data_IF_934543362652
#
_entry.id   IF_934543362652
#
_cell.length_a   1.000
_cell.length_b   1.000
_cell.length_c   1.000
_cell.angle_alpha   90.00
_cell.angle_beta   90.00
_cell.angle_gamma   90.00
#
_symmetry.space_group_name_H-M   'P 1'
#
loop_
_entity.id
_entity.type
_entity.pdbx_description
1 polymer ?
#
# COMPACT_ATOMS: atom_id res chain seq x y z
N UNK A 1 21.49 9.81 -0.93
CA UNK A 1 20.29 8.98 -1.30
C UNK A 1 19.24 9.34 -1.86
N UNK A 2 18.77 9.11 -2.84
CA UNK A 2 17.28 9.91 -4.02
C UNK A 2 16.31 8.88 -3.08
N UNK A 3 15.16 9.52 -3.02
CA UNK A 3 14.20 9.18 -2.48
C UNK A 3 12.89 8.31 -3.66
N UNK A 4 12.83 7.27 -3.84
CA UNK A 4 11.73 6.65 -4.47
C UNK A 4 10.25 6.94 -4.15
N UNK A 5 9.35 7.67 -4.92
CA UNK A 5 7.85 8.07 -4.50
C UNK A 5 7.20 7.65 -5.89
N UNK A 6 6.53 6.40 -5.28
CA UNK A 6 5.35 5.25 -6.02
C UNK A 6 4.26 6.87 -6.11
N UNK A 7 3.35 6.97 -7.00
CA UNK A 7 2.05 7.83 -7.29
C UNK A 7 1.18 7.11 -7.80
N UNK A 8 0.31 6.33 -6.72
CA UNK A 8 -1.41 5.81 -7.12
C UNK A 8 -2.56 6.87 -7.34
N UNK A 9 -2.72 6.79 -8.58
CA UNK A 9 -4.03 7.47 -8.60
C UNK A 9 -5.35 7.21 -9.47
N UNK A 10 -6.18 7.37 -9.55
CA UNK A 10 -7.26 7.38 -10.77
C UNK A 10 -7.11 7.86 -11.84
N UNK A 11 -7.05 7.32 -13.32
CA UNK A 11 -6.81 8.01 -14.27
C UNK A 11 -7.67 9.14 -14.59
N UNK A 12 -8.73 9.29 -13.86
CA UNK A 12 -9.94 10.28 -13.99
C UNK A 12 -9.32 11.47 -13.17
N UNK A 13 -8.52 11.72 -12.45
CA UNK A 13 -7.60 12.40 -11.46
C UNK A 13 -6.47 13.15 -12.16
N UNK A 14 -6.23 12.63 -13.13
CA UNK A 14 -4.40 12.56 -14.14
C UNK A 14 -4.32 14.07 -13.88
N UNK A 15 -4.76 15.24 -14.93
CA UNK A 15 -4.76 16.49 -14.75
C UNK A 15 -4.60 16.98 -13.37
N UNK A 16 -4.79 16.64 -12.25
CA UNK A 16 -4.28 16.72 -11.07
C UNK A 16 -3.21 16.43 -10.66
N UNK A 17 -3.00 14.93 -10.69
CA UNK A 17 -1.71 14.76 -10.45
C UNK A 17 -0.51 15.04 -11.51
N UNK A 18 -0.78 15.62 -12.40
CA UNK A 18 0.50 16.64 -13.19
C UNK A 18 0.43 18.07 -12.87
N UNK A 19 -0.59 18.78 -12.19
CA UNK A 19 -0.09 19.74 -11.43
C UNK A 19 0.86 19.48 -9.89
N UNK A 20 0.41 18.30 -9.68
CA UNK A 20 1.28 17.88 -8.29
C UNK A 20 2.83 17.49 -8.91
N UNK A 21 2.81 17.37 -10.25
CA UNK A 21 4.05 16.43 -10.78
C UNK A 21 5.11 18.36 -11.18
N UNK A 22 4.19 19.10 -11.76
CA UNK A 22 4.66 20.40 -11.26
C UNK A 22 5.40 21.47 -10.41
N UNK A 23 4.71 21.14 -9.35
CA UNK A 23 4.83 21.88 -7.96
C UNK A 23 6.27 20.44 -7.28
N UNK A 24 6.14 19.45 -7.69
CA UNK A 24 7.44 18.45 -7.73
C UNK A 24 8.76 18.59 -7.88
N UNK A 25 8.83 19.35 -8.97
CA UNK A 25 9.87 19.99 -10.22
C UNK A 25 10.98 20.22 -9.14
N UNK A 26 11.17 21.17 -8.04
CA UNK A 26 12.12 21.14 -7.09
C UNK A 26 12.57 19.88 -6.66
N UNK A 27 11.77 19.53 -5.97
CA UNK A 27 12.55 18.19 -5.25
C UNK A 27 13.51 16.95 -6.09
N UNK A 28 12.91 17.30 -7.25
CA UNK A 28 13.42 16.46 -8.45
C UNK A 28 14.32 16.90 -9.00
N UNK A 29 15.03 18.14 -9.16
CA UNK A 29 16.06 19.18 -9.00
C UNK A 29 17.00 18.85 -8.41
N UNK A 30 17.00 18.82 -7.48
CA UNK A 30 17.73 18.56 -5.73
C UNK A 30 18.23 17.29 -5.83
N UNK A 31 17.52 16.61 -6.38
CA UNK A 31 18.15 15.21 -6.58
C UNK A 31 17.51 14.52 -5.10
N UNK A 32 16.29 14.90 -4.74
CA UNK A 32 16.14 14.42 -3.41
C UNK A 32 14.96 13.20 -3.34
N UNK A 33 13.92 13.58 -4.91
CA UNK A 33 13.22 12.26 -4.84
C UNK A 33 12.96 11.65 -6.56
N UNK A 34 12.90 10.76 -6.76
CA UNK A 34 12.49 9.86 -8.32
C UNK A 34 10.83 9.87 -7.93
N UNK A 35 10.22 10.31 -9.07
CA UNK A 35 8.87 10.23 -8.87
C UNK A 35 8.41 8.55 -10.55
N UNK A 36 7.46 7.94 -9.71
CA UNK A 36 7.39 7.05 -10.75
C UNK A 36 5.58 6.96 -10.69
N UNK A 37 5.04 6.60 -11.63
CA UNK A 37 3.54 6.25 -11.77
C UNK A 37 3.06 5.54 -13.09
N UNK A 38 2.29 5.12 -13.23
CA UNK A 38 1.94 3.83 -14.41
C UNK A 38 2.15 4.49 -15.92
N UNK A 39 1.81 5.86 -16.37
CA UNK A 39 2.15 6.54 -17.17
C UNK A 39 3.47 6.52 -17.87
N UNK A 40 4.64 5.87 -16.80
CA UNK A 40 5.84 5.53 -17.51
C UNK A 40 5.62 4.11 -17.77
N UNK A 41 4.90 3.69 -18.53
CA UNK A 41 4.59 2.52 -18.95
C UNK A 41 5.08 2.29 -20.45
N UNK A 42 5.89 1.27 -21.21
CA UNK A 42 6.01 1.47 -22.10
C UNK A 42 5.50 0.77 -23.16
N UNK A 43 4.81 0.38 -24.18
CA UNK A 43 3.88 -0.54 -25.22
C UNK A 43 5.03 -1.85 -25.17
N UNK A 44 4.19 -3.19 -24.51
CA UNK A 44 5.19 -3.97 -24.43
C UNK A 44 5.06 -4.50 -22.90
N UNK A 45 5.22 -3.19 -21.86
CA UNK A 45 5.53 -3.81 -20.35
C UNK A 45 3.86 -4.69 -20.13
N UNK A 46 4.32 -5.50 -19.09
CA UNK A 46 3.58 -6.23 -18.15
C UNK A 46 2.94 -5.32 -17.14
N UNK A 47 2.03 -4.74 -17.22
CA UNK A 47 1.34 -3.60 -16.72
C UNK A 47 1.23 -4.01 -15.29
N UNK A 48 0.74 -5.17 -14.94
CA UNK A 48 0.70 -5.42 -13.29
C UNK A 48 1.70 -5.98 -12.67
N UNK A 49 2.47 -6.38 -13.04
CA UNK A 49 3.78 -6.61 -12.76
C UNK A 49 4.75 -5.55 -12.50
N UNK A 50 4.83 -4.51 -13.01
CA UNK A 50 6.19 -3.36 -13.06
C UNK A 50 5.49 -2.44 -12.72
N UNK A 51 4.56 -2.25 -11.86
CA UNK A 51 3.40 -1.42 -10.99
C UNK A 51 3.59 -2.44 -10.02
N UNK A 52 3.43 -3.38 -9.28
CA UNK A 52 3.86 -4.39 -8.18
C UNK A 52 5.62 -4.27 -7.87
N UNK A 53 6.54 -4.06 -8.65
CA UNK A 53 7.79 -4.22 -8.35
C UNK A 53 8.19 -2.66 -7.87
N UNK A 54 7.82 -1.69 -8.88
CA UNK A 54 8.00 -0.23 -8.35
C UNK A 54 6.90 0.23 -7.45
N UNK A 55 5.97 -0.23 -6.84
CA UNK A 55 5.33 -0.16 -5.59
C UNK A 55 6.12 -0.31 -4.33
N UNK A 56 6.92 -1.56 -4.71
CA UNK A 56 7.70 -2.49 -3.56
C UNK A 56 8.71 -2.03 -3.48
N UNK A 57 9.43 -1.60 -4.35
CA UNK A 57 10.85 -0.59 -3.82
C UNK A 57 10.36 1.20 -3.66
N UNK A 58 9.40 1.42 -3.72
CA UNK A 58 8.90 2.37 -3.15
C UNK A 58 9.52 2.91 -1.79
N UNK A 59 9.82 4.10 -1.41
CA UNK A 59 10.35 4.88 -0.35
C UNK A 59 9.29 5.81 0.26
N UNK A 60 8.47 6.24 -0.56
CA UNK A 60 6.86 6.93 -0.15
C UNK A 60 6.23 6.48 -1.55
N UNK A 61 4.90 6.34 -0.82
CA UNK A 61 3.70 6.17 -1.80
C UNK A 61 2.88 7.07 -1.58
N UNK A 62 2.37 8.33 -2.50
CA UNK A 62 1.42 9.10 -2.55
C UNK A 62 -0.06 8.05 -3.24
N UNK A 63 -0.95 8.25 -2.21
CA UNK A 63 -2.38 7.90 -2.83
C UNK A 63 -3.33 9.34 -2.71
N UNK A 64 -3.60 9.61 -4.07
CA UNK A 64 -4.15 10.70 -4.62
C UNK A 64 -5.54 10.29 -4.54
N UNK A 65 -5.96 10.37 -3.90
CA UNK A 65 -7.67 10.23 -2.83
C UNK A 65 -8.46 11.10 -3.56
N UNK A 66 -9.35 10.70 -4.57
CA UNK A 66 -10.93 10.92 -5.00
C UNK A 66 -11.67 10.28 -4.67
N UNK A 67 -13.27 10.05 -5.28
CA UNK A 67 -13.99 9.60 -5.37
C UNK A 67 -14.06 8.04 -6.37
N UNK A 68 -13.20 8.45 -7.72
CA UNK A 68 -12.46 7.96 -8.83
C UNK A 68 -11.57 6.96 -7.99
N UNK A 69 -10.52 7.35 -7.47
CA UNK A 69 -10.09 6.31 -7.17
C UNK A 69 -10.40 5.39 -5.55
N UNK A 70 -11.37 5.90 -5.29
CA UNK A 70 -12.02 5.03 -3.91
C UNK A 70 -12.97 4.01 -4.68
N UNK A 71 -13.51 4.57 -5.78
CA UNK A 71 -14.27 3.67 -6.73
C UNK A 71 -13.48 2.60 -7.39
N UNK A 72 -12.00 2.96 -7.28
CA UNK A 72 -11.20 1.66 -8.57
C UNK A 72 -11.35 0.93 -7.67
N UNK A 73 -10.92 -0.94 -8.17
CA UNK A 73 -10.92 -2.06 -7.17
C UNK A 73 -9.04 -2.26 -7.46
N UNK A 74 -9.06 -1.49 -8.48
CA UNK A 74 -7.23 -1.94 -8.81
C UNK A 74 -6.40 -1.02 -7.50
N UNK A 75 -6.32 0.38 -7.78
CA UNK A 75 -6.01 1.50 -6.68
C UNK A 75 -6.50 1.58 -5.48
N UNK A 76 -7.70 1.19 -5.19
CA UNK A 76 -7.56 0.80 -3.67
C UNK A 76 -7.77 -0.58 -2.95
N UNK A 77 -8.20 -1.58 -4.05
CA UNK A 77 -7.53 -2.73 -3.31
C UNK A 77 -6.56 -3.45 -3.19
N UNK A 78 -5.72 -3.25 -4.11
CA UNK A 78 -4.36 -4.01 -4.76
C UNK A 78 -3.27 -2.56 -4.17
N UNK A 79 -3.28 -1.60 -4.56
CA UNK A 79 -2.53 -0.46 -4.70
C UNK A 79 -2.27 0.06 -2.78
N UNK A 80 -3.20 0.47 -2.81
CA UNK A 80 -3.17 0.88 -1.18
C UNK A 80 -3.28 -0.25 -0.23
N UNK A 81 -4.07 -1.51 -0.44
CA UNK A 81 -3.82 -2.63 0.50
C UNK A 81 -2.14 -3.18 0.30
N UNK A 82 -1.23 -2.94 -0.58
CA UNK A 82 0.16 -3.19 -0.39
C UNK A 82 0.62 -1.92 0.44
N UNK A 83 0.25 -0.56 0.11
CA UNK A 83 0.68 0.25 0.63
C UNK A 83 0.84 0.71 2.10
N UNK A 84 -0.54 0.01 2.59
CA UNK A 84 -0.72 -0.22 3.83
C UNK A 84 0.27 -0.86 4.53
N UNK A 85 0.09 -2.17 4.11
CA UNK A 85 0.89 -2.97 4.53
C UNK A 85 2.52 -2.37 4.78
N UNK A 86 3.19 -2.35 3.63
CA UNK A 86 4.63 -1.76 3.64
C UNK A 86 4.68 -0.32 4.65
N UNK A 87 3.73 0.36 4.99
CA UNK A 87 3.79 1.41 5.53
C UNK A 87 3.93 0.88 7.46
N UNK A 88 2.79 0.08 7.73
CA UNK A 88 2.71 -0.94 9.11
C UNK A 88 3.80 -1.46 9.03
N UNK A 89 4.34 -1.65 8.31
CA UNK A 89 6.20 -3.08 8.28
C UNK A 89 7.29 -1.79 8.41
N UNK A 90 6.97 -0.34 8.31
CA UNK A 90 7.92 0.50 8.08
C UNK A 90 9.23 0.52 6.97
N UNK A 91 8.49 -0.24 6.15
CA UNK A 91 9.24 -0.71 4.87
C UNK A 91 9.10 1.15 3.75
N UNK A 92 8.11 1.56 4.28
CA UNK A 92 7.68 2.46 3.24
C UNK A 92 6.96 3.67 3.86
N UNK A 93 6.96 4.98 3.78
CA UNK A 93 5.73 6.31 4.03
C UNK A 93 4.90 6.22 3.31
N UNK A 94 3.52 6.00 3.85
CA UNK A 94 2.51 6.06 3.14
C UNK A 94 1.83 8.16 3.37
N UNK A 95 1.38 8.49 2.52
CA UNK A 95 1.04 9.79 2.22
C UNK A 95 -0.49 10.14 1.57
N UNK A 96 -1.39 10.19 2.23
CA UNK A 96 -2.82 10.67 1.56
C UNK A 96 -2.67 11.93 1.04
N UNK A 97 -2.75 12.50 -0.04
CA UNK A 97 -3.54 13.60 -0.92
C UNK A 97 -4.58 13.64 -1.20
N UNK A 98 -5.97 14.28 -0.63
CA UNK A 98 -7.07 14.52 -0.80
C UNK A 98 -7.29 15.33 -1.79
N UNK A 99 -7.38 14.69 -3.24
CA UNK A 99 -7.09 15.74 -4.36
C UNK A 99 -9.06 16.38 -4.61
N UNK A 100 -9.90 15.60 -4.23
CA UNK A 100 -11.57 15.76 -4.57
C UNK A 100 -12.57 15.48 -3.38
N UNK A 101 -13.53 16.50 -2.96
CA UNK A 101 -14.44 15.56 -1.94
C UNK A 101 -14.65 14.14 -2.04
N UNK A 102 -14.18 13.67 -1.07
CA UNK A 102 -14.71 11.97 -1.09
C UNK A 102 -15.18 11.07 0.34
N UNK A 103 -15.41 10.07 0.76
CA UNK A 103 -15.72 9.90 1.78
C UNK A 103 -14.64 8.86 2.66
N UNK A 104 -13.49 9.43 2.14
CA UNK A 104 -12.17 9.00 2.65
C UNK A 104 -11.71 8.48 4.42
N UNK A 105 -12.96 9.31 5.22
CA UNK A 105 -12.73 9.47 6.52
C UNK A 105 -13.71 8.01 6.74
N UNK A 106 -14.52 7.52 6.10
CA UNK A 106 -14.83 6.37 6.22
C UNK A 106 -14.08 4.72 5.80
N UNK A 107 -13.04 5.14 5.46
CA UNK A 107 -11.96 4.22 4.71
C UNK A 107 -10.51 3.85 5.84
N UNK A 108 -10.02 3.01 5.69
CA UNK A 108 -8.74 2.46 5.97
C UNK A 108 -7.65 3.73 6.20
N UNK A 109 -7.77 4.89 5.40
CA UNK A 109 -6.79 5.71 5.47
C UNK A 109 -7.60 6.59 6.70
N UNK A 110 -8.25 6.78 7.04
CA UNK A 110 -9.19 7.65 8.45
C UNK A 110 -7.81 7.64 9.46
N UNK A 111 -6.79 6.32 9.90
CA UNK A 111 -6.13 5.48 11.14
C UNK A 111 -4.51 6.70 10.36
N UNK A 112 -4.71 7.46 9.24
CA UNK A 112 -3.30 8.12 9.07
C UNK A 112 -3.54 9.71 9.01
N UNK A 113 -2.68 10.57 8.92
CA UNK A 113 -2.50 11.61 8.41
C UNK A 113 -2.43 12.20 6.84
N UNK A 114 -3.20 13.06 6.76
CA UNK A 114 -3.92 13.22 5.03
C UNK A 114 -3.26 14.46 5.19
N UNK A 115 -2.66 14.89 3.65
CA UNK A 115 -2.80 16.17 3.34
C UNK A 115 -3.26 16.48 2.01
N UNK A 116 -3.80 18.36 1.70
CA UNK A 116 -3.34 19.13 2.61
C UNK A 116 -3.82 18.99 3.69
N UNK A 117 -3.32 19.89 4.05
CA UNK A 117 -4.10 20.70 5.83
C UNK A 117 -5.53 20.36 6.18
N UNK A 118 -5.91 19.61 7.31
CA UNK A 118 -6.94 19.09 8.21
C UNK A 118 -7.79 18.18 7.00
N UNK A 119 -7.07 17.94 5.87
CA UNK A 119 -7.37 16.24 4.53
C UNK A 119 -8.79 17.57 3.94
N UNK A 120 -8.55 18.61 4.06
CA UNK A 120 -9.07 19.78 2.54
C UNK A 120 -8.82 19.22 1.79
N UNK A 121 -9.72 18.98 1.05
CA UNK A 121 -9.48 18.71 -0.87
C UNK A 121 -8.66 19.55 -1.86
N UNK A 122 -7.96 19.41 -2.47
CA UNK A 122 -7.41 20.19 -2.99
C UNK A 122 -8.06 21.37 -4.26
N UNK A 123 -9.30 20.93 -4.78
CA UNK A 123 -10.51 21.01 -5.45
C UNK A 123 -10.89 22.11 -4.60
N UNK A 124 -11.31 22.41 -3.30
CA UNK A 124 -11.62 23.04 -2.41
C UNK A 124 -11.16 24.27 -2.00
N UNK A 125 -9.93 24.37 -2.27
CA UNK A 125 -8.87 25.39 -1.93
C UNK A 125 -8.99 26.76 -2.88
N UNK A 126 -9.17 27.91 -2.32
CA UNK A 126 -9.29 29.12 -3.11
C UNK A 126 -8.08 29.29 -4.22
N UNK A 127 -6.87 28.67 -4.03
CA UNK A 127 -5.77 29.06 -4.84
C UNK A 127 -5.29 27.02 -4.97
N UNK A 128 -5.20 26.74 -6.22
CA UNK A 128 -4.77 25.02 -5.47
C UNK A 128 -3.36 25.12 -5.60
N UNK A 129 -2.56 26.23 -6.14
CA UNK A 129 -1.26 25.58 -5.93
C UNK A 129 -0.56 26.32 -4.95
N UNK A 130 -1.58 26.98 -3.86
CA UNK A 130 -1.02 26.74 -2.29
C UNK A 130 -1.19 25.17 -1.48
N UNK A 131 -2.30 24.79 -2.25
CA UNK A 131 -2.90 23.40 -2.18
C UNK A 131 -1.52 22.60 -2.05
N UNK A 132 -1.18 22.52 -3.23
CA UNK A 132 -0.02 21.26 -3.49
C UNK A 132 1.22 21.79 -3.14
N UNK A 133 1.55 23.52 -2.78
CA UNK A 133 2.76 23.40 -2.07
C UNK A 133 2.28 22.96 -0.41
N UNK A 134 1.27 22.81 0.14
CA UNK A 134 0.95 22.55 1.58
C UNK A 134 1.00 20.60 1.39
N UNK A 135 0.84 20.02 0.26
CA UNK A 135 1.87 19.03 0.05
C UNK A 135 3.08 18.66 -0.04
N UNK A 136 3.73 19.72 -1.25
CA UNK A 136 4.92 19.73 -0.91
C UNK A 136 5.98 19.59 0.12
N UNK A 137 5.14 20.48 1.26
CA UNK A 137 5.99 20.84 2.29
C UNK A 137 5.43 19.44 3.30
N UNK A 138 4.67 18.93 2.96
CA UNK A 138 4.35 17.18 4.16
C UNK A 138 5.35 16.24 3.60
N UNK A 139 5.67 16.36 2.31
CA UNK A 139 6.62 15.27 1.85
C UNK A 139 7.88 15.86 1.79
N UNK A 140 8.52 16.92 2.03
CA UNK A 140 10.08 17.20 3.01
C UNK A 140 10.21 17.48 4.15
N UNK A 141 8.64 17.31 4.78
CA UNK A 141 8.97 16.72 6.40
C UNK A 141 8.78 15.46 6.32
N UNK A 142 8.64 14.52 5.45
CA UNK A 142 8.63 12.91 5.87
C UNK A 142 9.87 12.53 5.07
N UNK A 143 10.13 13.63 3.92
CA UNK A 143 11.97 13.05 3.77
C UNK A 143 12.90 13.22 5.20
N UNK A 144 12.70 14.46 4.83
CA UNK A 144 13.33 14.78 6.48
C UNK A 144 13.34 13.70 7.72
N UNK A 145 12.40 13.31 8.12
CA UNK A 145 12.13 11.85 8.93
C UNK A 145 12.76 10.72 8.22
N UNK A 146 13.03 10.51 6.91
CA UNK A 146 13.58 8.98 6.59
C UNK A 146 15.08 8.98 6.30
N UNK A 147 15.49 10.11 6.31
CA UNK A 147 17.23 10.42 6.60
C UNK A 147 17.56 10.62 7.70
N UNK A 148 16.85 10.76 9.10
CA UNK A 148 16.93 10.78 10.59
C UNK A 148 16.35 9.21 10.62
N UNK A 149 16.30 8.03 10.65
CA UNK A 149 15.76 7.36 10.99
C UNK A 149 16.55 6.30 11.37
N UNK A 150 16.38 5.93 12.37
CA UNK A 150 17.18 4.88 13.03
C UNK A 150 17.34 3.97 12.41
N UNK A 151 18.54 3.03 12.51
CA UNK A 151 18.66 1.15 12.74
C UNK A 151 16.84 0.68 12.77
N UNK A 152 16.93 -0.32 12.08
CA UNK A 152 15.78 -1.22 12.00
C UNK A 152 15.72 -1.78 13.75
N UNK A 153 14.63 -1.19 14.77
CA UNK A 153 14.84 -1.89 15.83
C UNK A 153 14.88 -3.37 15.83
N UNK A 154 16.18 -3.93 15.69
CA UNK A 154 15.64 -5.58 15.93
C UNK A 154 14.74 -5.58 17.30
N UNK A 155 13.89 -6.74 16.56
CA UNK A 155 12.74 -7.08 17.38
C UNK A 155 13.34 -8.05 17.94
N UNK A 156 13.40 -7.16 19.73
CA UNK A 156 13.85 -8.45 20.57
C UNK A 156 12.58 -8.62 21.38
N UNK A 157 12.59 -9.89 20.85
CA UNK A 157 11.88 -10.67 22.21
C UNK A 157 10.62 -10.80 22.25
N UNK A 158 9.78 -11.56 21.46
CA UNK A 158 8.55 -11.91 22.03
C UNK A 158 8.29 -13.49 21.44
N UNK A 159 9.56 -13.89 22.22
CA UNK A 159 9.59 -15.49 22.54
C UNK A 159 9.88 -15.62 23.71
N UNK A 160 8.76 -15.45 24.82
CA UNK A 160 8.69 -16.11 26.34
C UNK A 160 7.82 -15.99 26.76
N UNK A 161 6.63 -16.63 26.62
CA UNK A 161 5.59 -16.91 27.49
C UNK A 161 4.49 -17.93 27.46
N UNK A 162 5.38 -18.75 26.59
CA UNK A 162 4.03 -19.90 26.52
C UNK A 162 4.34 -21.17 27.50
N UNK A 163 3.87 -20.84 28.97
CA UNK A 163 4.54 -21.84 29.94
C UNK A 163 3.55 -23.04 29.67
N UNK A 164 4.33 -24.52 29.64
CA UNK A 164 3.59 -25.89 29.39
C UNK A 164 2.50 -26.22 30.63
N UNK A 165 1.25 -25.67 29.90
CA UNK A 165 -0.11 -26.65 30.77
C UNK A 165 -0.04 -27.91 30.41
N UNK A 166 -0.10 -28.29 31.73
CA UNK A 166 -0.25 -29.76 31.77
C UNK A 166 -1.01 -30.59 30.49
N UNK A 167 -0.60 -32.12 30.28
CA UNK A 167 -1.36 -32.74 29.79
C UNK A 167 -2.70 -32.91 30.42
N UNK A 168 -3.51 -32.83 29.44
CA UNK A 168 -4.93 -33.51 29.25
C UNK A 168 -4.62 -34.91 28.48
N UNK A 169 -4.35 -36.16 29.05
CA UNK A 169 -4.41 -37.05 28.57
C UNK A 169 -5.99 -37.40 27.99
N UNK A 170 -5.84 -37.21 26.65
CA UNK A 170 -7.45 -37.94 25.95
C UNK A 170 -7.05 -39.28 25.48
N UNK A 171 -7.86 -40.16 26.46
CA UNK A 171 -7.76 -41.38 25.95
C UNK A 171 -8.73 -41.70 24.82
N UNK A 172 -7.94 -42.46 23.93
CA UNK A 172 -8.31 -43.08 22.32
C UNK A 172 -8.89 -44.47 22.58
N UNK A 173 -10.28 -44.43 22.51
CA UNK A 173 -10.50 -46.02 22.52
C UNK A 173 -9.93 -46.95 21.37
N UNK A 174 -9.61 -48.37 21.75
CA UNK A 174 -9.28 -49.09 20.76
C UNK A 174 -9.90 -49.44 20.17
N UNK A 175 -9.31 -50.02 19.20
CA UNK A 175 -9.90 -50.26 17.80
C UNK A 175 -10.97 -51.82 17.87
N UNK A 176 -11.53 -52.11 16.89
CA UNK A 176 -12.27 -53.12 16.61
C UNK A 176 -11.85 -53.15 14.33
N UNK A 177 -11.66 -54.12 14.59
CA UNK A 177 -11.21 -54.52 13.06
C UNK A 177 -12.76 -54.91 12.05
N UNK A 178 -12.63 -54.02 11.03
CA UNK A 178 -13.44 -54.58 9.93
C UNK A 178 -12.24 -54.85 8.60
N UNK A 179 -12.62 -55.67 8.14
CA UNK A 179 -11.69 -56.52 7.03
C UNK A 179 -12.24 -55.63 5.89
N UNK A 180 -11.29 -55.47 4.82
CA UNK A 180 -11.32 -55.45 3.34
C UNK A 180 -12.01 -56.92 2.74
N UNK A 181 -13.06 -56.36 2.41
CA UNK A 181 -13.84 -57.32 1.19
C UNK A 181 -13.42 -56.28 0.04
N UNK A 182 -12.04 -56.96 -1.07
CA UNK A 182 -12.34 -57.23 -2.77
C UNK A 182 -13.36 -57.56 -2.84
N UNK A 183 -14.18 -56.71 -3.99
CA UNK A 183 -14.88 -57.31 -4.73
C UNK A 183 -14.74 -56.54 -6.03
N UNK A 184 -13.51 -57.52 -7.40
CA UNK A 184 -13.76 -56.85 -9.07
C UNK A 184 -14.89 -57.63 -9.30
N UNK A 185 -15.57 -56.59 -10.07
CA UNK A 185 -16.18 -57.27 -11.04
C UNK A 185 -15.71 -56.42 -12.62
N UNK A 186 -15.59 -57.15 -13.31
CA UNK A 186 -15.12 -56.98 -14.61
C UNK A 186 -16.50 -57.09 -16.00
N UNK A 187 -16.74 -56.77 -16.96
CA UNK A 187 -17.13 -57.09 -18.46
C UNK A 187 -18.42 -56.09 -18.27
N UNK A 188 -19.05 -55.75 -19.42
CA UNK A 188 -18.57 -56.00 -20.83
C UNK A 188 -19.15 -54.75 -21.31
N UNK A 189 -18.43 -54.59 -22.17
CA UNK A 189 -18.97 -54.00 -24.10
C UNK A 189 -20.11 -53.92 -24.11
N UNK A 190 -20.84 -53.28 -24.83
CA UNK A 190 -21.57 -53.11 -26.43
C UNK A 190 -21.35 -51.18 -26.74
#
# INVERSE_FOLDING_TARGET
>A
MTIRVFVSYSHADEALRDQLEVQLAMLRRQGLIQVWHDRRLVAGDRLDWTISEELDQADIILLLVSPDFLASDYCYKIEKGRALKRHRRGEARLISVILRPCDWQHSDLAEFLVTPKDGKPITQWPDRDEAFLDVVQSIRVALGSLSKAPEPKQDHDWVERIEPTEEVAVKLPRSSNLRLRRTFSQADKD
#
